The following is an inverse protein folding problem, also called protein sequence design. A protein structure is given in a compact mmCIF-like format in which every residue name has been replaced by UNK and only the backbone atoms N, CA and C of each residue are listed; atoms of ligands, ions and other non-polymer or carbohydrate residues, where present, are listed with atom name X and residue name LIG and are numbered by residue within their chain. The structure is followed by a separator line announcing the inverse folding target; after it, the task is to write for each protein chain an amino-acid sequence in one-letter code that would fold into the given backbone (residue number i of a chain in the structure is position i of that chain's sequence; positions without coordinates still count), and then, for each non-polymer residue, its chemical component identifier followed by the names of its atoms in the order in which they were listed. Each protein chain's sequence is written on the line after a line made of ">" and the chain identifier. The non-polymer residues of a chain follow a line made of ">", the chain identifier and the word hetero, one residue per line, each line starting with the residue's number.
data_IF_616503884154
#
_entry.id   IF_616503884154
#
_cell.length_a   1.000
_cell.length_b   1.000
_cell.length_c   1.000
_cell.angle_alpha   90.00
_cell.angle_beta   90.00
_cell.angle_gamma   90.00
#
_symmetry.space_group_name_H-M   'P 1'
#
loop_
_entity.id
_entity.type
_entity.pdbx_description
1 polymer ?
#
# COMPACT_ATOMS: atom_id res chain seq x y z
N UNK A 1 -3.67 5.24 15.52
CA UNK A 1 -4.59 6.21 15.32
C UNK A 1 -4.70 6.08 13.31
N UNK A 2 -6.17 5.30 13.22
CA UNK A 2 -6.02 4.48 11.99
C UNK A 2 -6.43 5.66 10.73
N UNK A 3 -6.65 5.91 9.80
CA UNK A 3 -6.94 6.26 8.77
C UNK A 3 -8.05 7.06 8.64
N UNK A 4 -9.04 6.24 9.37
CA UNK A 4 -10.55 6.28 9.23
C UNK A 4 -10.64 7.67 10.29
N UNK A 5 -10.11 7.68 11.59
CA UNK A 5 -10.31 8.49 12.50
C UNK A 5 -9.76 9.99 12.16
N UNK A 6 -9.25 10.10 10.70
CA UNK A 6 -8.84 11.87 10.30
C UNK A 6 -9.70 12.35 9.36
N UNK A 7 -10.77 11.54 8.90
CA UNK A 7 -11.55 12.29 7.84
C UNK A 7 -13.07 12.11 8.40
N UNK A 8 -13.37 12.78 8.85
CA UNK A 8 -15.43 12.63 9.19
C UNK A 8 -16.12 12.63 7.92
N UNK A 9 -16.91 11.79 8.19
CA UNK A 9 -18.16 11.50 6.65
C UNK A 9 -18.03 10.78 5.78
N UNK A 10 -17.16 9.93 6.11
CA UNK A 10 -16.48 8.13 5.66
C UNK A 10 -17.32 7.60 6.33
N UNK A 11 -18.07 6.57 5.39
CA UNK A 11 -19.03 5.27 5.16
C UNK A 11 -18.05 4.53 6.76
N UNK A 12 -19.19 3.47 7.73
CA UNK A 12 -18.08 2.88 8.36
C UNK A 12 -17.43 1.73 7.57
N UNK A 13 -16.06 1.34 7.82
CA UNK A 13 -15.33 0.23 7.34
C UNK A 13 -16.45 -0.84 7.50
N UNK A 14 -16.71 -1.62 6.22
CA UNK A 14 -17.56 -3.08 7.14
C UNK A 14 -16.88 -3.56 7.66
N UNK A 15 -17.44 -4.28 8.51
CA UNK A 15 -16.75 -4.99 10.00
C UNK A 15 -16.80 -6.18 9.30
N UNK A 16 -16.08 -6.53 8.89
CA UNK A 16 -14.87 -8.03 8.33
C UNK A 16 -15.64 -8.64 7.42
N UNK A 17 -15.16 -8.44 5.97
CA UNK A 17 -15.83 -8.68 4.86
C UNK A 17 -15.21 -10.11 5.63
N UNK A 18 -15.61 -11.31 5.78
CA UNK A 18 -14.90 -12.59 5.66
C UNK A 18 -14.02 -12.72 3.94
N UNK A 19 -12.76 -12.87 5.14
CA UNK A 19 -11.90 -13.02 3.54
C UNK A 19 -10.75 -14.18 3.42
N UNK A 20 -10.59 -14.96 2.61
CA UNK A 20 -9.22 -15.90 2.27
C UNK A 20 -8.34 -15.23 2.06
N UNK A 21 -6.92 -15.55 2.57
CA UNK A 21 -5.51 -15.32 2.37
C UNK A 21 -5.17 -15.75 0.94
N UNK A 22 -4.93 -14.84 -0.30
CA UNK A 22 -4.24 -15.23 -1.64
C UNK A 22 -3.38 -14.45 -2.04
N UNK A 23 -2.80 -14.89 -2.83
CA UNK A 23 -1.45 -14.48 -3.68
C UNK A 23 -2.10 -13.66 -4.91
N UNK A 24 -1.71 -12.43 -5.40
CA UNK A 24 -2.41 -11.72 -6.69
C UNK A 24 -0.93 -12.55 -7.32
N UNK A 25 -1.12 -12.70 -8.32
CA UNK A 25 0.01 -13.00 -9.51
C UNK A 25 0.45 -12.33 -10.29
N UNK A 26 1.60 -12.16 -11.39
CA UNK A 26 2.05 -11.57 -12.16
C UNK A 26 2.17 -9.94 -11.77
N UNK A 27 2.23 -9.37 -10.58
CA UNK A 27 2.16 -8.27 -10.07
C UNK A 27 2.90 -7.88 -8.78
N UNK A 28 3.21 -6.32 -8.89
CA UNK A 28 4.30 -6.19 -7.42
C UNK A 28 3.95 -4.26 -7.50
N UNK A 29 3.98 -3.93 -6.07
CA UNK A 29 4.24 -2.68 -5.34
C UNK A 29 4.87 -1.40 -5.73
N UNK A 30 4.89 -0.29 -6.67
CA UNK A 30 6.48 0.81 -6.49
C UNK A 30 5.56 1.67 -5.27
N UNK A 31 6.26 2.54 -5.13
CA UNK A 31 5.95 3.86 -4.07
C UNK A 31 6.13 5.06 -5.02
N UNK A 32 5.44 5.32 -6.14
CA UNK A 32 6.01 6.74 -7.14
C UNK A 32 4.48 7.70 -7.24
N UNK A 33 3.39 7.42 -6.39
CA UNK A 33 2.54 8.14 -6.19
C UNK A 33 2.29 9.01 -5.22
N UNK A 34 2.48 10.47 -4.97
CA UNK A 34 2.09 11.29 -4.14
C UNK A 34 0.12 11.45 -3.62
N UNK A 35 0.64 11.26 -2.21
CA UNK A 35 -0.58 11.30 -1.91
C UNK A 35 -0.98 12.36 -1.00
N UNK A 36 -1.48 13.66 -1.02
CA UNK A 36 -1.77 14.82 0.20
C UNK A 36 -2.22 14.03 1.46
N UNK A 37 -3.45 13.49 1.06
CA UNK A 37 -4.01 12.54 2.95
C UNK A 37 -3.02 11.78 3.37
N UNK A 38 -1.86 10.93 2.69
CA UNK A 38 -1.26 10.15 3.29
C UNK A 38 0.25 10.77 4.03
N UNK A 39 0.30 12.26 3.13
CA UNK A 39 1.64 12.78 3.55
C UNK A 39 2.87 12.37 3.01
N UNK A 40 2.75 11.88 1.63
CA UNK A 40 4.25 11.20 0.90
C UNK A 40 3.25 10.30 0.22
N UNK A 41 4.81 9.49 -0.84
CA UNK A 41 4.24 8.59 -1.51
C UNK A 41 3.50 7.70 -1.40
N UNK A 42 2.36 6.97 -1.94
CA UNK A 42 1.84 5.58 -1.60
C UNK A 42 1.90 4.77 -2.68
N UNK A 43 1.66 3.16 -2.08
CA UNK A 43 1.62 2.15 -3.50
C UNK A 43 0.54 2.18 -4.34
N UNK A 44 1.16 1.73 -5.56
CA UNK A 44 0.69 1.63 -7.19
C UNK A 44 1.03 0.39 -7.22
N UNK A 45 -0.08 -0.27 -7.94
CA UNK A 45 0.49 -1.85 -8.33
C UNK A 45 0.77 -1.60 -10.52
N UNK A 46 2.21 -2.90 -10.30
CA UNK A 46 2.70 -2.84 -11.64
C UNK A 46 2.80 -4.19 -12.33
N UNK A 47 2.34 -4.40 -13.26
CA UNK A 47 2.71 -5.66 -13.82
C UNK A 47 3.97 -6.04 -13.76
N UNK A 48 4.32 -7.15 -13.03
CA UNK A 48 5.80 -7.69 -12.62
C UNK A 48 5.23 -9.44 -13.15
N UNK A 49 5.72 -9.86 -14.30
CA UNK A 49 5.38 -11.35 -14.81
C UNK A 49 6.42 -12.40 -13.49
N UNK A 50 5.81 -12.88 -13.04
CA UNK A 50 6.50 -14.04 -11.88
C UNK A 50 7.02 -13.81 -10.77
N UNK A 51 5.92 -12.05 -10.13
CA UNK A 51 6.26 -12.31 -8.47
C UNK A 51 4.71 -12.61 -8.08
N UNK A 52 5.13 -12.63 -7.24
CA UNK A 52 3.56 -12.35 -6.11
C UNK A 52 3.08 -11.73 -5.10
N UNK A 53 2.18 -11.01 -5.20
CA UNK A 53 2.05 -10.20 -3.77
C UNK A 53 0.71 -10.42 -2.82
N UNK A 54 1.29 -10.93 -1.41
CA UNK A 54 0.34 -11.57 -0.74
C UNK A 54 -0.55 -10.20 0.02
N UNK A 55 -1.99 -10.81 0.06
CA UNK A 55 -2.81 -10.12 0.60
C UNK A 55 -4.17 -11.04 0.42
N UNK A 56 -5.22 -10.17 0.88
CA UNK A 56 -6.92 -10.93 1.84
C UNK A 56 -7.44 -10.73 0.11
N UNK A 57 -8.21 -12.22 -0.27
CA UNK A 57 -8.88 -11.79 -0.66
C UNK A 57 -10.79 -11.83 -0.51
N UNK A 58 -11.18 -10.65 -0.75
CA UNK A 58 -12.75 -10.43 0.08
C UNK A 58 -13.89 -9.98 -0.66
N UNK A 59 -14.88 -10.80 -0.44
CA UNK A 59 -16.30 -10.95 -1.05
C UNK A 59 -17.00 -9.63 -0.94
N UNK A 60 -17.43 -8.95 -2.18
CA UNK A 60 -17.79 -7.88 -2.18
C UNK A 60 -19.18 -7.99 -2.68
N UNK A 61 -20.26 -7.69 -1.29
CA UNK A 61 -21.53 -8.20 -2.23
C UNK A 61 -22.02 -6.83 -3.39
N UNK A 62 -22.41 -7.21 -4.46
CA UNK A 62 -22.80 -5.99 -5.65
C UNK A 62 -23.41 -4.87 -5.37
N UNK A 63 -24.47 -4.87 -4.40
CA UNK A 63 -24.87 -3.77 -3.57
C UNK A 63 -23.86 -2.23 -3.14
N UNK A 64 -22.81 -3.20 -2.44
CA UNK A 64 -21.85 -2.56 -1.58
C UNK A 64 -20.37 -1.67 -2.78
N UNK A 65 -20.69 -2.64 -3.74
CA UNK A 65 -19.53 -2.03 -4.78
C UNK A 65 -19.54 -0.81 -4.83
N UNK A 66 -20.72 0.31 -5.43
CA UNK A 66 -20.44 1.88 -5.69
C UNK A 66 -19.85 2.43 -4.14
N UNK A 67 -20.07 1.92 -3.27
CA UNK A 67 -19.91 2.68 -1.80
C UNK A 67 -17.93 2.47 -1.53
N UNK A 68 -17.92 1.04 -1.92
CA UNK A 68 -16.76 0.45 -2.18
C UNK A 68 -15.44 1.22 -2.91
N UNK A 69 -15.96 1.83 -3.87
CA UNK A 69 -15.11 2.42 -5.08
C UNK A 69 -15.13 3.89 -4.45
N UNK A 70 -16.24 4.51 -4.15
CA UNK A 70 -16.33 6.08 -3.20
C UNK A 70 -15.02 6.05 -2.19
N UNK A 71 -15.09 5.11 -1.30
CA UNK A 71 -14.13 4.77 -0.02
C UNK A 71 -12.60 5.13 -0.67
N UNK A 72 -12.51 3.90 -1.62
CA UNK A 72 -11.07 3.38 -2.34
C UNK A 72 -10.49 4.87 -2.56
N UNK A 73 -11.52 5.21 -3.65
CA UNK A 73 -11.16 6.86 -3.82
C UNK A 73 -11.03 8.22 -3.23
N UNK A 74 -11.69 8.02 -2.16
CA UNK A 74 -11.56 9.27 -0.86
C UNK A 74 -10.10 8.84 0.10
N UNK A 75 -10.10 7.42 -0.02
CA UNK A 75 -9.00 7.19 1.97
C UNK A 75 -7.88 6.95 0.70
N UNK A 76 -7.76 5.80 -0.09
CA UNK A 76 -6.12 5.95 -0.50
C UNK A 76 -6.17 6.08 -1.64
N UNK A 77 -6.77 7.03 -2.51
CA UNK A 77 -6.49 7.51 -4.20
C UNK A 77 -6.62 6.91 -4.95
N UNK A 78 -6.70 5.62 -4.49
CA UNK A 78 -7.27 4.60 -5.48
C UNK A 78 -8.42 4.51 -6.77
N UNK A 79 -8.19 5.31 -7.77
CA UNK A 79 -9.18 5.78 -8.90
C UNK A 79 -9.29 4.84 -9.80
N UNK A 80 -8.65 3.51 -9.74
CA UNK A 80 -8.62 2.78 -10.76
C UNK A 80 -9.03 1.41 -9.95
N UNK A 81 -9.70 0.77 -11.00
CA UNK A 81 -10.05 -1.06 -10.76
C UNK A 81 -9.34 -1.36 -11.51
N UNK A 82 -8.48 -2.20 -11.54
CA UNK A 82 -8.12 -3.43 -12.37
C UNK A 82 -8.47 -5.02 -12.13
N UNK A 83 -8.52 -5.61 -12.99
CA UNK A 83 -8.79 -7.46 -12.83
C UNK A 83 -7.32 -7.91 -12.40
N UNK A 84 -7.26 -8.94 -11.66
CA UNK A 84 -5.77 -9.62 -11.48
C UNK A 84 -6.06 -10.71 -10.94
N UNK A 85 -5.52 -11.98 -11.63
CA UNK A 85 -5.05 -13.13 -11.14
C UNK A 85 -4.99 -13.47 -9.90
N UNK A 86 -5.61 -14.02 -8.79
CA UNK A 86 -5.31 -14.22 -7.51
C UNK A 86 -4.66 -16.03 -7.42
N UNK A 87 -4.53 -16.22 -6.66
CA UNK A 87 -4.02 -17.66 -5.99
C UNK A 87 -4.54 -17.42 -4.21
N UNK A 88 -5.90 -18.51 -4.23
CA UNK A 88 -5.86 -18.61 -2.96
C UNK A 88 -5.67 -19.62 -2.55
N UNK A 89 -5.52 -19.87 -0.56
CA UNK A 89 -4.24 -20.57 -0.10
C UNK A 89 -4.99 -22.40 -0.20
N UNK A 90 -6.23 -22.13 -0.35
CA UNK A 90 -6.34 -23.09 -1.46
C UNK A 90 -6.32 -24.23 -2.99
N UNK A 91 -5.17 -23.14 -3.44
CA UNK A 91 -4.64 -23.22 -4.90
C UNK A 91 -5.34 -23.24 -5.75
N UNK A 92 -6.57 -22.62 -5.35
CA UNK A 92 -7.66 -22.24 -6.69
C UNK A 92 -6.88 -20.68 -7.49
N UNK A 93 -7.17 -20.98 -8.50
CA UNK A 93 -6.58 -19.60 -9.30
C UNK A 93 -8.04 -18.88 -9.76
N UNK A 94 -8.95 -17.17 -9.32
CA UNK A 94 -9.40 -17.03 -9.58
C UNK A 94 -9.26 -15.56 -10.31
N UNK A 95 -9.97 -14.84 -10.92
CA UNK A 95 -9.96 -13.27 -11.12
C UNK A 95 -10.69 -12.26 -10.56
N UNK A 96 -9.95 -11.83 -9.48
CA UNK A 96 -10.55 -10.67 -8.82
C UNK A 96 -9.93 -8.97 -9.22
N UNK A 97 -11.21 -7.89 -8.61
CA UNK A 97 -10.65 -6.75 -8.25
C UNK A 97 -9.93 -6.24 -7.67
N UNK A 98 -8.79 -5.04 -7.72
CA UNK A 98 -8.20 -4.42 -7.13
C UNK A 98 -8.12 -2.96 -7.04
N UNK A 99 -8.46 -2.05 -6.37
CA UNK A 99 -8.14 -0.64 -6.67
C UNK A 99 -6.50 -0.47 -6.68
N UNK A 100 -6.45 0.30 -7.24
CA UNK A 100 -4.61 1.16 -7.20
C UNK A 100 -4.71 2.38 -7.98
N UNK A 101 -4.01 3.64 -7.14
CA UNK A 101 -4.00 4.86 -7.97
C UNK A 101 -3.17 4.29 -9.60
N UNK A 102 -3.98 5.75 -10.28
CA UNK A 102 -3.17 5.62 -11.79
C UNK A 102 -2.21 5.91 -11.97
N UNK A 103 -1.47 5.34 -13.04
CA UNK A 103 0.08 5.63 -13.03
C UNK A 103 -0.15 7.36 -13.41
N UNK A 104 1.06 7.86 -12.63
CA UNK A 104 1.14 9.66 -12.89
C UNK A 104 2.22 9.39 -14.25
N UNK A 105 1.98 10.74 -14.52
CA UNK A 105 2.67 10.84 -15.87
C UNK A 105 3.89 11.07 -15.14
N UNK A 106 4.73 11.68 -14.36
CA UNK A 106 5.83 11.64 -13.93
C UNK A 106 5.64 11.31 -12.40
N UNK A 107 6.56 10.26 -11.73
CA UNK A 107 6.93 9.54 -10.23
C UNK A 107 7.00 10.54 -9.15
N UNK A 108 6.55 10.63 -8.66
CA UNK A 108 6.50 11.51 -7.60
C UNK A 108 7.67 11.33 -6.44
N UNK A 109 8.73 12.60 -7.01
CA UNK A 109 9.54 12.83 -5.73
C UNK A 109 9.39 12.75 -4.47
N UNK A 110 10.50 12.54 -3.32
CA UNK A 110 10.17 12.21 -2.32
C UNK A 110 10.37 11.00 -1.80
N UNK A 111 10.27 10.50 -0.26
CA UNK A 111 9.96 9.39 0.58
C UNK A 111 8.34 9.18 0.25
N UNK A 112 8.09 7.71 0.55
CA UNK A 112 7.05 7.19 1.12
C UNK A 112 6.50 7.52 2.41
N UNK A 113 5.23 7.49 2.65
CA UNK A 113 5.00 8.24 3.90
C UNK A 113 5.03 6.88 4.87
N UNK A 114 5.06 7.14 5.72
CA UNK A 114 5.52 6.16 7.09
C UNK A 114 3.99 5.80 7.62
N UNK A 115 3.02 6.67 7.81
CA UNK A 115 1.71 6.51 8.15
C UNK A 115 1.25 5.76 7.07
N UNK A 116 0.97 5.92 5.99
CA UNK A 116 1.07 4.43 4.93
C UNK A 116 1.40 3.14 5.45
N UNK A 117 2.70 2.98 5.41
CA UNK A 117 3.39 1.68 5.40
C UNK A 117 3.24 1.40 6.95
N UNK A 118 3.22 2.28 8.11
CA UNK A 118 2.26 2.05 9.37
C UNK A 118 1.34 0.71 9.46
N UNK A 119 -0.03 1.64 8.33
CA UNK A 119 -0.67 1.20 8.40
C UNK A 119 -1.01 -0.11 7.37
N UNK A 120 -0.48 -0.28 6.17
CA UNK A 120 -0.36 -1.36 5.87
C UNK A 120 0.44 -2.86 6.53
N UNK A 121 0.81 -2.18 7.43
CA UNK A 121 1.69 -3.56 8.18
C UNK A 121 0.38 -3.78 9.09
N UNK A 122 -0.15 -3.08 9.80
CA UNK A 122 -1.03 -3.36 10.75
C UNK A 122 -2.53 -3.75 9.80
N UNK A 123 -2.53 -3.05 9.09
CA UNK A 123 -3.92 -4.34 7.50
C UNK A 123 -2.94 -5.80 7.67
N UNK A 124 -1.89 -5.92 7.44
CA UNK A 124 -1.63 -7.47 7.22
C UNK A 124 -1.11 -8.24 8.16
N UNK A 125 -1.27 -7.40 9.48
CA UNK A 125 -0.98 -8.26 10.60
C UNK A 125 -2.60 -8.51 11.00
N UNK A 126 -3.47 -7.80 10.63
CA UNK A 126 -5.06 -7.50 10.94
C UNK A 126 -5.64 -8.82 9.65
N UNK A 127 -4.90 -8.97 8.69
CA UNK A 127 -5.26 -9.65 7.57
C UNK A 127 -4.70 -11.66 8.17
N UNK A 128 -3.73 -11.63 8.94
CA UNK A 128 -3.17 -12.60 8.84
C UNK A 128 -1.90 -13.28 8.04
N UNK A 129 -1.55 -11.86 7.58
CA UNK A 129 -0.23 -12.63 6.76
C UNK A 129 1.15 -13.00 7.34
N UNK A 130 1.72 -13.52 6.50
CA UNK A 130 2.94 -14.12 7.19
C UNK A 130 3.78 -13.18 7.43
N UNK A 131 4.37 -13.23 9.12
CA UNK A 131 5.46 -12.58 9.80
C UNK A 131 6.30 -11.59 9.33
N UNK A 132 7.21 -12.24 8.38
CA UNK A 132 7.64 -12.16 7.59
C UNK A 132 7.49 -10.76 7.25
N UNK A 133 6.49 -10.52 6.18
CA UNK A 133 5.71 -9.85 5.46
C UNK A 133 5.38 -8.88 6.34
N UNK A 134 4.88 -8.68 7.63
CA UNK A 134 4.53 -7.53 7.78
C UNK A 134 5.73 -7.35 8.50
N UNK A 135 6.93 -8.39 9.50
CA UNK A 135 8.29 -7.47 9.86
C UNK A 135 8.79 -6.56 8.71
N UNK A 136 8.89 -6.86 7.32
CA UNK A 136 9.10 -6.48 6.40
C UNK A 136 8.72 -4.78 5.76
N UNK A 137 7.61 -5.26 6.14
CA UNK A 137 6.88 -3.39 6.17
C UNK A 137 7.43 -2.56 7.37
N UNK A 138 7.03 -3.07 8.42
CA UNK A 138 7.28 -2.30 9.61
C UNK A 138 9.12 -2.08 9.27
N UNK A 139 9.65 -2.61 8.90
CA UNK A 139 10.89 -2.24 8.77
C UNK A 139 11.27 -1.03 7.58
N UNK A 140 10.38 -1.00 6.81
CA UNK A 140 10.38 -0.05 5.83
C UNK A 140 10.17 0.99 6.23
N UNK A 141 8.75 1.11 7.28
CA UNK A 141 8.20 1.96 8.03
C UNK A 141 8.90 3.01 8.96
N UNK A 142 10.12 2.10 9.63
CA UNK A 142 11.31 2.57 10.36
C UNK A 142 12.30 3.16 9.78
N UNK A 143 12.70 3.01 8.51
CA UNK A 143 13.78 3.40 8.26
C UNK A 143 13.09 4.34 7.13
N UNK A 144 11.85 4.64 6.81
CA UNK A 144 11.18 5.85 6.78
C UNK A 144 11.09 7.44 7.20
N UNK A 145 10.92 6.69 8.49
CA UNK A 145 10.79 7.38 9.75
C UNK A 145 11.66 7.80 10.04
N UNK A 146 13.46 6.81 10.45
CA UNK A 146 14.84 7.82 10.49
C UNK A 146 15.19 8.74 9.62
N UNK A 147 14.77 8.31 8.19
CA UNK A 147 14.61 9.46 6.83
C UNK A 147 14.16 10.73 7.10
N UNK A 148 12.61 10.66 7.52
CA UNK A 148 12.13 12.00 7.73
C UNK A 148 12.65 12.31 8.92
N UNK A 149 13.07 12.20 10.23
CA UNK A 149 14.03 12.67 11.22
C UNK A 149 15.23 13.27 11.04
N UNK A 150 15.98 12.76 10.14
CA UNK A 150 17.31 13.19 9.90
C UNK A 150 17.50 14.26 9.18
N UNK A 151 16.26 14.76 8.42
CA UNK A 151 15.64 15.92 7.44
C UNK A 151 16.92 15.83 5.94
N UNK A 152 16.18 16.85 5.33
CA UNK A 152 17.32 16.92 4.11
C UNK A 152 19.02 17.34 3.94
N UNK A 153 19.17 18.03 5.30
CA UNK A 153 20.61 18.17 5.51
C UNK A 153 21.62 17.01 5.87
N UNK A 154 20.93 15.61 6.50
CA UNK A 154 21.49 14.59 7.03
C UNK A 154 22.24 13.54 5.65
N UNK A 155 21.60 13.65 4.82
CA UNK A 155 21.92 13.01 3.31
C UNK A 155 22.42 13.56 2.59
N UNK A 156 22.62 15.09 2.90
CA UNK A 156 23.95 15.89 2.24
C UNK A 156 24.93 15.85 2.77
N UNK A 157 25.29 15.69 3.90
CA UNK A 157 26.65 15.50 4.70
C UNK A 157 27.45 13.88 4.81
N UNK A 158 26.67 13.08 4.04
CA UNK A 158 27.41 11.74 4.08
C UNK A 158 28.68 11.84 2.67
N UNK A 159 28.23 12.74 1.64
CA UNK A 159 29.66 13.36 0.66
C UNK A 159 30.48 14.18 1.05
N UNK A 160 31.84 13.60 1.12
CA UNK A 160 32.97 14.16 1.46
C UNK A 160 33.44 14.21 3.03
N UNK A 161 34.69 13.83 3.24
CA UNK A 161 35.92 14.41 2.84
C UNK A 161 36.58 14.10 1.76
N UNK A 162 36.65 15.28 1.17
CA UNK A 162 37.74 15.61 -0.15
C UNK A 162 39.28 15.05 0.45
N UNK A 163 40.11 13.97 0.30
CA UNK A 163 41.37 13.85 0.20
C UNK A 163 42.67 14.92 -0.20
N UNK A 164 42.88 15.50 0.92
CA UNK A 164 43.87 16.79 0.27
C UNK A 164 44.94 16.40 1.27
N UNK A 165 46.21 16.89 0.52
CA UNK A 165 47.24 16.35 1.33
C UNK A 165 48.15 15.27 1.14
#
# INVERSE_FOLDING_TARGET
>A
MIAHERLPGLPPIPDVLEGELAEALDVDVVYDVASAAWGGKVARLVDAPGHKLPGMLRRVPADAWDALVRLESAMAGATEVRQVKVRTFTGAVLSAHVFTPTAPATPAQGLVSEAFLVTLALSAEEAGLSPDHVERLQAEARIVQALQKAGPEALSLSKAPGKKG
#
